data_IF_164490102978
#
_entry.id   IF_164490102978
#
_cell.length_a   1.000
_cell.length_b   1.000
_cell.length_c   1.000
_cell.angle_alpha   90.00
_cell.angle_beta   90.00
_cell.angle_gamma   90.00
#
_symmetry.space_group_name_H-M   'P 1'
#
loop_
_entity.id
_entity.type
_entity.pdbx_description
1 polymer ?
#
# COMPACT_ATOMS: atom_id res chain seq x y z
N UNK A 1 15.29 10.21 -10.08
CA UNK A 1 14.46 11.72 -10.39
C UNK A 1 12.85 11.07 -10.00
N UNK A 2 12.30 12.09 -9.09
CA UNK A 2 10.83 11.69 -8.60
C UNK A 2 9.21 12.37 -9.09
N UNK A 3 8.02 11.46 -9.02
CA UNK A 3 7.49 11.91 -9.84
C UNK A 3 6.00 11.79 -8.60
N UNK A 4 5.63 13.17 -8.60
CA UNK A 4 4.69 13.16 -7.42
C UNK A 4 3.36 12.84 -8.11
N UNK A 5 2.30 11.87 -7.56
CA UNK A 5 0.57 11.60 -7.62
C UNK A 5 -0.12 12.47 -6.86
N UNK A 6 -1.12 12.56 -7.13
CA UNK A 6 -2.38 12.99 -6.11
C UNK A 6 -3.06 12.13 -5.84
N UNK A 7 -3.79 11.41 -5.19
CA UNK A 7 -5.00 10.55 -4.47
C UNK A 7 -6.00 11.20 -4.40
N UNK A 8 -6.38 12.22 -5.05
CA UNK A 8 -8.17 13.01 -4.96
C UNK A 8 -8.68 13.18 -6.20
N UNK A 9 -9.43 12.74 -6.21
CA UNK A 9 -10.84 12.67 -7.45
C UNK A 9 -10.10 13.72 -8.51
N UNK A 10 -9.92 12.87 -9.38
CA UNK A 10 -9.31 13.29 -10.46
C UNK A 10 -10.31 14.48 -11.58
N UNK A 11 -10.08 15.90 -11.05
CA UNK A 11 -10.72 17.00 -11.58
C UNK A 11 -9.38 17.14 -12.53
N UNK A 12 -9.89 17.28 -13.71
CA UNK A 12 -8.99 18.18 -14.70
C UNK A 12 -8.34 19.89 -14.51
N UNK A 13 -7.60 20.01 -15.26
CA UNK A 13 -6.45 20.84 -14.20
C UNK A 13 -5.64 21.42 -13.37
N UNK A 14 -4.82 20.32 -12.64
CA UNK A 14 -3.21 20.50 -12.10
C UNK A 14 -2.51 20.97 -13.11
N UNK A 15 -2.28 21.84 -13.65
CA UNK A 15 -0.89 22.85 -14.83
C UNK A 15 0.71 21.70 -13.86
N UNK A 16 0.77 21.09 -14.69
CA UNK A 16 2.13 20.24 -14.23
C UNK A 16 3.46 20.76 -14.81
N UNK A 17 3.92 21.43 -13.82
CA UNK A 17 5.00 22.26 -13.74
C UNK A 17 6.36 21.13 -13.86
N UNK A 18 7.45 21.07 -15.07
CA UNK A 18 8.65 19.96 -15.36
C UNK A 18 9.66 19.74 -14.49
N UNK A 19 9.73 18.29 -14.68
CA UNK A 19 11.52 18.07 -14.86
C UNK A 19 11.40 16.79 -15.81
N UNK A 20 11.35 17.05 -16.97
CA UNK A 20 11.31 15.92 -18.04
C UNK A 20 12.67 15.17 -18.21
N UNK A 21 12.69 13.94 -18.00
CA UNK A 21 13.36 12.86 -18.68
C UNK A 21 12.81 11.61 -18.57
N UNK A 22 11.78 11.40 -19.22
CA UNK A 22 10.96 10.06 -19.42
C UNK A 22 11.05 10.39 -21.22
N UNK A 23 10.95 9.60 -21.72
CA UNK A 23 10.97 9.21 -23.17
C UNK A 23 9.13 9.51 -23.31
N UNK A 24 8.53 10.60 -23.93
CA UNK A 24 7.25 10.93 -24.02
C UNK A 24 6.24 9.63 -23.99
N UNK A 25 6.79 8.40 -24.33
CA UNK A 25 5.98 7.19 -24.87
C UNK A 25 6.06 6.64 -23.61
N UNK A 26 6.77 6.42 -22.46
CA UNK A 26 7.04 6.07 -21.19
C UNK A 26 6.09 6.80 -20.16
N UNK A 27 6.18 7.67 -20.26
CA UNK A 27 5.46 8.76 -19.88
C UNK A 27 3.65 8.78 -20.03
N UNK A 28 3.32 8.33 -21.07
CA UNK A 28 1.85 8.54 -22.07
C UNK A 28 1.26 7.08 -21.37
N UNK A 29 2.34 5.89 -21.33
CA UNK A 29 1.87 4.65 -21.02
C UNK A 29 1.66 4.46 -19.46
N UNK A 30 2.52 4.92 -18.61
CA UNK A 30 2.29 4.69 -17.35
C UNK A 30 0.92 6.03 -16.12
N UNK A 31 0.60 7.05 -17.36
CA UNK A 31 -0.31 7.28 -17.33
C UNK A 31 -1.53 7.00 -17.69
N UNK A 32 -1.39 6.43 -18.90
CA UNK A 32 -2.36 5.69 -19.18
C UNK A 32 -3.18 4.45 -18.06
N UNK A 33 -1.87 3.99 -17.71
CA UNK A 33 -2.05 2.35 -16.50
C UNK A 33 -2.43 3.43 -15.35
N UNK A 34 -1.81 4.86 -15.17
CA UNK A 34 -2.88 5.62 -13.97
C UNK A 34 -4.43 5.50 -14.19
N UNK A 35 -4.53 6.36 -15.42
CA UNK A 35 -5.90 6.68 -15.75
C UNK A 35 -7.01 5.13 -15.54
N UNK A 36 -6.66 4.25 -16.21
CA UNK A 36 -7.12 2.76 -15.67
C UNK A 36 -7.57 2.14 -14.64
N UNK A 37 -6.15 2.68 -13.79
CA UNK A 37 -6.38 2.31 -12.03
C UNK A 37 -7.23 3.16 -11.47
N UNK A 38 -7.73 4.74 -11.96
CA UNK A 38 -8.55 5.44 -11.02
C UNK A 38 -10.05 4.86 -12.33
N UNK A 39 -9.84 4.85 -13.21
CA UNK A 39 -11.61 4.45 -13.87
C UNK A 39 -12.04 3.41 -12.87
N UNK A 40 -11.29 2.10 -13.04
CA UNK A 40 -11.57 0.81 -12.33
C UNK A 40 -11.95 0.98 -10.89
N UNK A 41 -11.74 2.16 -9.93
CA UNK A 41 -11.58 2.65 -8.47
C UNK A 41 -12.96 3.36 -8.46
N UNK A 42 -13.90 3.57 -9.43
CA UNK A 42 -15.36 4.24 -9.44
C UNK A 42 -16.20 3.68 -7.92
N UNK A 43 -16.20 4.19 -7.29
CA UNK A 43 -17.21 4.14 -5.93
C UNK A 43 -18.51 4.42 -6.12
N UNK A 44 -19.09 3.73 -7.02
CA UNK A 44 -20.79 3.95 -6.65
C UNK A 44 -21.18 2.92 -6.17
N UNK A 45 -21.23 2.95 -5.44
CA UNK A 45 -22.49 1.84 -4.16
C UNK A 45 -21.92 2.23 -2.95
N UNK A 46 -22.44 2.50 -1.94
CA UNK A 46 -22.73 2.73 -0.65
C UNK A 46 -21.63 2.88 0.46
N UNK A 47 -21.32 3.68 0.91
CA UNK A 47 -20.96 4.35 2.39
C UNK A 47 -21.77 3.09 3.32
N UNK A 48 -21.17 2.07 3.70
CA UNK A 48 -21.15 1.61 5.06
C UNK A 48 -19.93 0.73 5.09
N UNK A 49 -19.26 1.25 6.44
CA UNK A 49 -18.41 1.23 7.25
C UNK A 49 -18.36 -0.18 7.35
N UNK A 50 -17.04 -1.02 7.27
CA UNK A 50 -16.53 -2.30 7.72
C UNK A 50 -14.98 -2.34 7.57
N UNK A 51 -14.00 -1.88 8.38
CA UNK A 51 -12.90 -2.08 7.88
C UNK A 51 -12.03 -3.23 8.70
N UNK A 52 -11.42 -4.38 8.23
CA UNK A 52 -11.39 -5.49 9.10
C UNK A 52 -9.42 -4.93 9.42
N UNK A 53 -9.53 -5.40 10.90
CA UNK A 53 -8.38 -5.26 11.81
C UNK A 53 -7.08 -6.10 10.81
N UNK A 54 -6.09 -5.67 10.77
CA UNK A 54 -4.85 -5.45 11.30
C UNK A 54 -3.81 -4.22 11.75
N UNK A 55 -4.58 -4.02 13.56
CA UNK A 55 -3.96 -3.56 14.49
C UNK A 55 -4.23 -3.18 15.70
N UNK A 56 -3.60 -4.23 16.57
CA UNK A 56 -4.01 -3.97 18.30
C UNK A 56 -5.26 -3.21 18.56
N UNK A 57 -5.62 -4.45 19.54
CA UNK A 57 -6.85 -4.33 20.87
C UNK A 57 -7.12 -2.61 21.82
N UNK A 58 -7.81 -2.51 21.67
CA UNK A 58 -8.48 -1.82 22.72
C UNK A 58 -9.35 -0.31 23.12
N UNK A 59 -10.25 -0.13 21.91
CA UNK A 59 -11.22 0.88 22.02
C UNK A 59 -12.57 0.62 20.94
N UNK A 60 -13.13 -0.40 21.04
CA UNK A 60 -14.88 0.29 20.63
C UNK A 60 -15.50 -1.09 20.76
N UNK A 61 -15.57 -0.90 22.45
CA UNK A 61 -16.93 -1.99 23.15
C UNK A 61 -17.29 -0.47 23.54
N UNK A 62 -18.82 -0.25 22.82
CA UNK A 62 -20.00 0.27 23.42
C UNK A 62 -20.97 -0.17 22.12
N UNK A 63 -22.20 -0.65 22.31
CA UNK A 63 -23.04 -1.56 23.12
C UNK A 63 -24.36 -1.49 21.44
N UNK A 64 -24.30 -3.23 21.95
CA UNK A 64 -26.06 -3.90 20.93
C UNK A 64 -26.09 -4.83 22.02
N UNK A 65 -27.11 -4.53 22.79
CA UNK A 65 -27.71 -5.75 23.97
C UNK A 65 -29.12 -5.73 23.60
N UNK A 66 -29.31 -6.52 22.58
CA UNK A 66 -30.97 -6.81 22.29
C UNK A 66 -31.39 -7.79 23.17
N UNK A 67 -32.54 -7.76 23.76
CA UNK A 67 -32.62 -8.84 24.95
C UNK A 67 -33.31 -10.30 24.07
N UNK A 68 -33.22 -11.45 23.99
CA UNK A 68 -33.72 -12.17 23.42
C UNK A 68 -34.21 -13.32 24.27
N UNK A 69 -35.31 -13.27 24.66
CA UNK A 69 -36.50 -14.67 25.07
C UNK A 69 -35.92 -16.00 24.75
N UNK A 70 -36.22 -16.72 25.32
CA UNK A 70 -35.38 -18.59 25.14
C UNK A 70 -36.48 -19.17 24.95
N UNK A 71 -36.41 -20.12 23.48
CA UNK A 71 -37.43 -20.86 23.33
C UNK A 71 -36.50 -22.23 22.76
N UNK A 72 -37.06 -23.69 23.73
CA UNK A 72 -36.35 -24.61 23.44
C UNK A 72 -35.92 -25.14 22.09
N UNK A 73 -37.00 -25.11 21.20
CA UNK A 73 -36.78 -25.29 20.02
C UNK A 73 -35.85 -24.36 18.72
N UNK A 74 -34.94 -23.24 19.54
CA UNK A 74 -34.05 -22.79 19.03
C UNK A 74 -32.21 -23.06 19.05
N UNK A 75 -32.32 -24.23 19.78
CA UNK A 75 -31.01 -24.75 19.95
C UNK A 75 -30.38 -25.09 18.55
N UNK A 76 -31.08 -25.93 17.75
CA UNK A 76 -30.74 -26.61 16.45
C UNK A 76 -30.99 -25.27 15.08
N UNK A 77 -31.54 -24.03 15.62
CA UNK A 77 -31.61 -23.28 14.17
C UNK A 77 -30.40 -22.02 14.69
N UNK A 78 -29.82 -22.14 16.03
CA UNK A 78 -29.13 -21.53 16.59
C UNK A 78 -28.04 -21.68 16.07
N UNK A 79 -27.97 -23.11 16.37
CA UNK A 79 -26.41 -23.92 15.66
C UNK A 79 -26.33 -23.39 14.41
N UNK A 80 -26.96 -23.43 13.36
CA UNK A 80 -26.61 -23.42 11.96
C UNK A 80 -26.77 -21.74 11.49
N UNK A 81 -27.64 -20.63 12.43
CA UNK A 81 -27.30 -19.55 12.38
C UNK A 81 -26.17 -19.03 12.78
N UNK A 82 -25.31 -19.94 13.93
CA UNK A 82 -24.12 -19.40 14.31
C UNK A 82 -22.84 -19.93 13.47
N UNK A 83 -23.08 -21.28 12.89
CA UNK A 83 -22.45 -21.61 11.66
C UNK A 83 -22.34 -20.30 10.22
N UNK A 84 -23.22 -20.16 9.76
CA UNK A 84 -23.95 -19.37 8.94
C UNK A 84 -22.86 -18.30 9.02
N UNK A 85 -23.19 -17.84 10.30
CA UNK A 85 -22.54 -16.30 10.68
C UNK A 85 -20.86 -16.24 10.89
N UNK A 86 -20.96 -17.72 11.08
CA UNK A 86 -19.33 -17.94 11.55
C UNK A 86 -18.58 -17.82 9.74
N UNK A 87 -19.37 -18.52 8.95
CA UNK A 87 -19.19 -18.67 7.56
C UNK A 87 -19.10 -17.53 7.03
N UNK A 88 -20.12 -16.43 7.33
CA UNK A 88 -20.41 -15.11 6.60
C UNK A 88 -19.11 -14.02 7.19
N UNK A 89 -18.65 -14.45 8.48
CA UNK A 89 -17.59 -13.83 9.20
C UNK A 89 -16.41 -13.93 8.98
N UNK A 90 -16.42 -15.20 8.17
CA UNK A 90 -14.95 -15.99 7.38
C UNK A 90 -14.87 -15.12 6.07
N UNK A 91 -15.87 -14.87 5.95
CA UNK A 91 -15.81 -14.26 4.50
C UNK A 91 -15.59 -12.69 4.26
N UNK A 92 -15.56 -12.35 5.56
CA UNK A 92 -15.38 -10.53 5.09
C UNK A 92 -13.58 -10.13 5.59
N UNK A 93 -13.42 -11.12 5.62
CA UNK A 93 -11.70 -11.04 5.87
C UNK A 93 -10.87 -11.57 4.79
N UNK A 94 -10.34 -10.55 3.56
CA UNK A 94 -9.26 -10.50 3.12
C UNK A 94 -9.75 -8.88 1.95
N UNK A 95 -8.62 -8.27 3.45
CA UNK A 95 -8.20 -6.89 2.49
C UNK A 95 -7.48 -7.26 1.22
N UNK A 96 -7.73 -6.76 0.23
CA UNK A 96 -6.74 -6.73 -0.76
C UNK A 96 -6.61 -8.10 -1.35
N UNK A 97 -7.19 -8.73 -2.35
CA UNK A 97 -6.70 -10.11 -2.83
C UNK A 97 -5.68 -9.27 -4.30
N UNK A 98 -5.04 -10.41 -4.06
CA UNK A 98 -3.96 -10.40 -5.72
C UNK A 98 -2.78 -9.25 -4.89
N UNK A 99 -3.02 -8.85 -3.59
CA UNK A 99 -1.50 -8.09 -3.19
C UNK A 99 -0.34 -8.96 -2.33
N UNK A 100 0.69 -9.18 -3.16
CA UNK A 100 1.69 -10.02 -2.10
C UNK A 100 2.74 -9.19 -1.20
N UNK A 101 2.25 -8.87 -0.18
CA UNK A 101 2.68 -7.87 0.75
C UNK A 101 3.60 -8.94 1.77
N UNK A 102 5.54 -8.59 0.80
CA UNK A 102 6.36 -8.86 1.97
C UNK A 102 6.84 -8.15 3.76
N UNK A 103 6.66 -8.65 4.51
CA UNK A 103 6.69 -7.12 5.81
C UNK A 103 8.43 -7.44 5.78
N UNK A 104 8.27 -6.76 6.76
CA UNK A 104 9.54 -6.35 7.48
C UNK A 104 10.48 -7.43 7.51
N UNK A 105 9.75 -8.29 8.47
CA UNK A 105 10.30 -9.46 8.86
C UNK A 105 11.03 -10.70 7.95
N UNK A 106 10.04 -10.85 6.84
CA UNK A 106 10.28 -11.51 5.87
C UNK A 106 11.35 -11.57 4.48
N UNK A 107 12.02 -10.00 4.69
CA UNK A 107 12.98 -9.72 4.14
C UNK A 107 14.28 -9.31 4.95
N UNK A 108 14.26 -9.61 6.53
CA UNK A 108 15.51 -9.67 7.16
C UNK A 108 15.84 -7.99 7.44
N UNK A 109 14.60 -7.00 7.41
CA UNK A 109 15.30 -5.45 7.78
C UNK A 109 15.61 -5.29 9.16
N UNK A 110 16.53 -4.54 8.85
CA UNK A 110 17.30 -3.80 10.23
C UNK A 110 16.33 -3.10 11.07
N UNK A 111 16.56 -3.71 12.13
CA UNK A 111 16.02 -2.46 13.45
C UNK A 111 16.61 -0.80 13.06
N UNK A 112 15.22 0.00 13.24
CA UNK A 112 15.65 1.66 12.16
C UNK A 112 16.41 2.35 13.66
N UNK A 113 17.19 3.14 13.01
CA UNK A 113 18.17 3.60 14.26
C UNK A 113 18.23 5.06 14.57
N UNK A 114 16.46 5.53 13.98
CA UNK A 114 16.13 7.07 14.76
C UNK A 114 14.81 6.74 15.18
N UNK A 115 14.06 7.49 16.12
CA UNK A 115 12.95 7.80 16.45
C UNK A 115 12.13 8.29 15.31
N UNK A 116 10.41 8.12 15.41
CA UNK A 116 9.92 7.92 14.33
C UNK A 116 8.82 8.93 14.33
N UNK A 117 8.83 9.74 13.06
CA UNK A 117 7.69 10.42 12.55
C UNK A 117 6.23 9.44 12.36
N UNK A 118 5.03 9.79 12.55
CA UNK A 118 4.25 9.60 12.03
C UNK A 118 3.65 10.17 10.61
N UNK A 119 2.85 9.76 9.45
CA UNK A 119 3.02 10.14 8.51
C UNK A 119 1.15 10.57 8.87
N UNK A 120 0.41 11.98 8.97
CA UNK A 120 -1.26 12.20 8.92
C UNK A 120 -2.04 11.15 8.24
N UNK A 121 -3.06 10.36 8.64
CA UNK A 121 -3.80 10.39 7.37
C UNK A 121 -4.62 10.32 7.67
N UNK A 122 -5.84 10.67 6.56
CA UNK A 122 -5.48 10.18 5.29
C UNK A 122 -4.30 10.92 4.81
N UNK A 123 -3.46 10.12 3.63
CA UNK A 123 -2.55 10.35 2.54
C UNK A 123 -3.30 10.91 1.45
N UNK A 124 -3.13 11.70 1.09
CA UNK A 124 -3.84 12.62 0.06
C UNK A 124 -2.91 12.30 -1.52
N UNK A 125 -1.66 11.97 -1.29
CA UNK A 125 -0.66 11.75 -2.57
C UNK A 125 -0.08 10.48 -2.42
N UNK A 126 0.54 9.95 -3.46
CA UNK A 126 1.10 8.80 -3.97
C UNK A 126 2.66 9.26 -4.91
N UNK A 127 4.00 9.60 -4.30
CA UNK A 127 4.82 9.32 -4.94
C UNK A 127 5.63 8.44 -5.67
N UNK A 128 5.66 8.10 -7.09
CA UNK A 128 6.63 6.74 -7.77
C UNK A 128 7.43 7.28 -7.75
N UNK A 129 8.70 6.37 -7.83
CA UNK A 129 9.95 6.32 -8.14
C UNK A 129 10.48 5.04 -8.48
N UNK A 130 11.98 5.16 -8.66
CA UNK A 130 12.90 3.84 -8.82
C UNK A 130 13.78 3.72 -8.20
N UNK A 131 14.31 3.04 -8.38
CA UNK A 131 15.73 2.70 -6.34
C UNK A 131 16.90 2.64 -7.85
N UNK A 132 17.05 3.11 -9.07
CA UNK A 132 18.19 3.17 -9.70
C UNK A 132 19.44 1.89 -9.39
N UNK A 133 18.69 0.72 -9.06
CA UNK A 133 19.57 -0.23 -8.81
C UNK A 133 19.32 -1.51 -9.52
N UNK A 134 20.45 -2.46 -9.65
CA UNK A 134 20.49 -3.36 -10.75
C UNK A 134 18.47 -4.20 -10.18
N UNK A 135 17.87 -4.32 -11.13
CA UNK A 135 17.20 -5.73 -10.86
C UNK A 135 16.97 -6.41 -10.07
N UNK A 136 15.95 -6.89 -9.41
CA UNK A 136 15.58 -8.59 -8.89
C UNK A 136 14.91 -9.18 -9.33
N UNK A 137 14.84 -10.75 -9.64
CA UNK A 137 13.90 -11.62 -10.03
C UNK A 137 13.02 -12.52 -9.22
N UNK A 138 13.75 -12.78 -7.97
CA UNK A 138 13.26 -13.99 -6.68
C UNK A 138 13.27 -13.04 -5.63
N UNK A 139 12.08 -13.85 -4.49
CA UNK A 139 12.18 -13.33 -3.18
C UNK A 139 13.28 -13.22 -2.40
N UNK A 140 14.15 -13.94 -2.83
CA UNK A 140 15.50 -13.87 -2.02
C UNK A 140 16.71 -12.74 -2.55
N UNK A 141 16.75 -12.65 -4.38
CA UNK A 141 17.40 -11.74 -4.66
C UNK A 141 16.63 -10.13 -4.49
N UNK A 142 15.02 -10.17 -4.12
CA UNK A 142 14.53 -8.65 -3.74
C UNK A 142 14.62 -8.31 -2.54
N UNK A 143 15.06 -9.46 -1.39
CA UNK A 143 14.83 -8.84 -0.20
C UNK A 143 16.68 -8.49 0.35
N UNK A 144 17.40 -8.93 -1.29
CA UNK A 144 18.62 -9.04 -0.69
C UNK A 144 18.88 -7.64 -1.05
N UNK A 145 18.09 -7.44 -2.06
CA UNK A 145 18.05 -5.73 -2.75
C UNK A 145 17.37 -4.82 -1.39
N UNK A 146 16.59 -5.17 -0.57
CA UNK A 146 15.86 -4.36 0.06
C UNK A 146 17.07 -4.04 1.82
N UNK A 147 17.67 -4.91 1.53
CA UNK A 147 18.64 -4.76 2.80
C UNK A 147 19.90 -3.73 2.18
N UNK A 148 20.46 -3.76 0.78
CA UNK A 148 21.44 -2.70 0.12
C UNK A 148 21.04 -1.37 0.18
N UNK A 149 19.52 -1.37 0.23
CA UNK A 149 18.84 0.07 0.13
C UNK A 149 18.59 0.87 1.20
N UNK A 150 18.61 -0.04 2.48
CA UNK A 150 18.32 0.12 4.01
C UNK A 150 19.66 0.34 4.30
N UNK A 151 20.82 -0.48 3.81
CA UNK A 151 22.21 -0.23 4.66
C UNK A 151 21.95 1.32 3.97
N UNK A 152 22.52 1.08 2.43
CA UNK A 152 22.55 2.68 1.77
C UNK A 152 22.01 3.98 2.27
N UNK A 153 20.56 3.75 2.44
CA UNK A 153 19.91 4.71 3.32
C UNK A 153 20.25 5.12 4.60
N UNK A 154 20.54 3.88 5.30
CA UNK A 154 21.01 4.37 6.94
C UNK A 154 22.53 4.96 7.16
N UNK A 155 23.73 4.47 5.68
CA UNK A 155 24.76 5.15 5.67
C UNK A 155 24.71 6.73 5.33
N UNK A 156 23.77 6.86 4.64
CA UNK A 156 23.48 8.36 4.46
C UNK A 156 22.66 9.28 5.55
N UNK A 157 22.33 8.45 6.85
CA UNK A 157 22.29 9.31 8.19
C UNK A 157 20.91 9.02 8.03
N UNK A 158 20.16 8.62 7.45
CA UNK A 158 18.64 8.22 7.29
C UNK A 158 18.55 7.19 8.36
N UNK A 159 17.17 7.23 9.27
CA UNK A 159 16.46 6.26 10.38
C UNK A 159 16.59 5.03 9.24
N UNK A 160 15.72 4.80 9.00
CA UNK A 160 15.07 3.05 7.78
C UNK A 160 15.60 3.71 6.17
N UNK A 161 14.83 2.70 5.59
CA UNK A 161 14.55 2.69 3.95
C UNK A 161 13.87 3.70 3.74
N UNK A 162 13.95 4.54 2.87
CA UNK A 162 13.60 6.01 2.68
C UNK A 162 11.99 6.12 2.13
N UNK A 163 11.93 4.52 1.60
CA UNK A 163 10.48 4.62 1.00
C UNK A 163 9.36 3.60 1.69
N UNK A 164 8.02 3.98 1.61
CA UNK A 164 6.70 3.44 2.34
C UNK A 164 6.93 1.69 2.15
N UNK A 165 7.04 1.65 0.58
CA UNK A 165 6.85 0.36 0.03
C UNK A 165 8.10 0.52 -1.54
N UNK A 166 8.23 -0.41 -1.76
CA UNK A 166 9.00 -0.87 -2.88
C UNK A 166 8.58 -1.89 -3.22
N UNK A 167 8.60 -2.78 -4.96
CA UNK A 167 8.45 -3.28 -5.63
C UNK A 167 9.67 -3.87 -6.33
N UNK A 168 9.45 -5.29 -6.17
CA UNK A 168 10.54 -6.28 -6.90
C UNK A 168 10.17 -6.30 -8.26
N UNK A 169 11.18 -7.06 -8.90
CA UNK A 169 11.00 -7.30 -10.50
C UNK A 169 10.21 -8.72 -10.42
N UNK A 170 10.54 -9.28 -8.93
CA UNK A 170 9.49 -10.65 -8.75
C UNK A 170 8.10 -10.16 -8.52
N UNK A 171 7.44 -8.84 -8.91
CA UNK A 171 6.02 -8.79 -8.80
C UNK A 171 5.26 -8.70 -7.23
N UNK A 172 6.63 -8.89 -6.25
CA UNK A 172 5.73 -8.51 -4.87
C UNK A 172 6.04 -6.72 -4.10
N UNK A 173 5.42 -6.51 -3.28
CA UNK A 173 5.58 -5.43 -2.47
C UNK A 173 6.41 -5.63 -1.35
N UNK A 174 7.49 -5.14 -1.36
CA UNK A 174 8.57 -5.29 0.54
C UNK A 174 7.77 -3.66 0.99
N UNK A 175 7.38 -3.87 2.15
CA UNK A 175 7.31 -3.03 3.19
C UNK A 175 8.48 -2.35 3.51
N UNK A 176 8.55 -1.17 3.69
CA UNK A 176 9.57 0.20 3.50
C UNK A 176 9.35 0.07 5.29
N UNK A 177 8.93 1.84 5.31
CA UNK A 177 8.64 1.97 6.72
C UNK A 177 7.21 2.02 7.04
N UNK A 178 6.35 1.92 6.24
CA UNK A 178 4.94 1.28 5.71
C UNK A 178 3.85 2.44 5.70
N UNK A 179 2.78 1.72 5.98
CA UNK A 179 1.32 2.53 6.18
C UNK A 179 1.63 4.00 7.19
N UNK A 180 2.32 3.48 8.45
CA UNK A 180 1.88 4.63 9.77
C UNK A 180 2.78 5.37 9.52
N UNK A 181 4.53 5.09 9.29
CA UNK A 181 5.35 6.03 9.53
C UNK A 181 5.56 6.44 8.07
N UNK A 182 6.24 8.06 8.17
CA UNK A 182 6.30 9.10 7.39
C UNK A 182 7.67 8.36 7.11
N UNK A 183 8.11 7.95 5.55
CA UNK A 183 9.33 7.80 4.86
C UNK A 183 9.71 9.45 4.42
N UNK A 184 11.16 9.69 3.78
CA UNK A 184 12.45 10.23 3.58
C UNK A 184 12.49 10.35 1.88
N UNK A 185 11.51 9.97 1.18
CA UNK A 185 11.65 9.82 -0.11
C UNK A 185 11.91 11.08 -1.19
N UNK A 186 11.32 11.99 -0.03
CA UNK A 186 10.56 13.47 -1.20
C UNK A 186 10.84 14.67 -0.22
N UNK A 187 11.60 15.36 -0.32
CA UNK A 187 11.56 16.58 0.15
C UNK A 187 10.59 17.21 0.21
N UNK A 188 9.99 18.31 1.06
CA UNK A 188 8.49 18.70 1.09
C UNK A 188 7.14 18.02 0.81
N UNK A 189 7.06 16.63 0.71
CA UNK A 189 6.21 15.74 0.35
C UNK A 189 6.31 14.55 1.36
N UNK A 190 7.41 14.16 2.11
CA UNK A 190 7.75 13.18 2.79
C UNK A 190 6.11 13.07 3.99
N UNK A 191 5.70 14.17 4.33
CA UNK A 191 4.42 14.56 5.86
C UNK A 191 2.78 14.25 4.89
N UNK A 192 3.00 14.52 3.82
CA UNK A 192 1.77 14.16 2.66
C UNK A 192 1.91 12.65 1.83
N UNK A 193 2.12 12.66 1.97
CA UNK A 193 2.53 11.14 0.60
C UNK A 193 2.89 9.71 1.44
N UNK A 194 2.43 8.82 0.16
CA UNK A 194 3.11 7.78 0.63
C UNK A 194 4.17 7.53 -0.54
N UNK A 195 5.92 6.92 -0.38
CA UNK A 195 6.78 6.86 -0.99
C UNK A 195 6.58 5.15 -1.63
N UNK A 196 6.23 4.99 -3.51
CA UNK A 196 6.67 4.09 -3.41
C UNK A 196 7.91 3.99 -4.62
N UNK A 197 8.30 2.78 -4.37
CA UNK A 197 9.82 2.88 -5.31
C UNK A 197 9.65 1.70 -6.17
N UNK A 198 10.00 1.55 -7.43
CA UNK A 198 10.57 -0.09 -8.19
C UNK A 198 11.88 -0.05 -7.68
N UNK A 199 11.96 -1.46 -7.60
CA UNK A 199 14.01 -2.07 -7.94
C UNK A 199 14.04 -2.11 -9.20
N UNK A 200 14.83 -1.33 -9.55
CA UNK A 200 15.21 -1.07 -10.96
C UNK A 200 15.91 0.47 -11.53
N UNK A 201 16.39 0.20 -12.70
CA UNK A 201 16.87 1.65 -13.29
C UNK A 201 15.47 1.15 -14.05
N UNK A 202 14.51 2.55 -14.65
CA UNK A 202 13.52 2.38 -15.71
C UNK A 202 13.82 4.37 -16.25
N UNK A 203 14.69 4.96 -16.18
CA UNK A 203 14.95 6.17 -16.83
C UNK A 203 14.99 5.92 -18.18
N UNK A 204 15.29 4.45 -19.16
CA UNK A 204 14.89 4.47 -20.57
C UNK A 204 14.06 3.34 -20.59
N UNK A 205 13.77 2.12 -19.69
CA UNK A 205 12.44 1.38 -20.04
C UNK A 205 11.67 1.16 -18.76
N UNK A 206 10.65 0.91 -19.11
CA UNK A 206 9.19 1.14 -18.26
C UNK A 206 9.57 -0.70 -17.13
N UNK A 207 8.77 -0.38 -16.06
CA UNK A 207 8.87 -1.54 -15.09
C UNK A 207 8.04 -2.57 -15.61
N UNK A 208 8.59 -3.62 -15.44
CA UNK A 208 7.54 -5.10 -15.89
C UNK A 208 6.10 -5.01 -15.39
N UNK A 209 5.13 -5.92 -16.23
CA UNK A 209 3.87 -5.67 -16.15
C UNK A 209 3.62 -6.01 -14.67
N UNK A 210 4.55 -7.32 -14.13
CA UNK A 210 4.19 -8.07 -12.45
C UNK A 210 4.16 -6.78 -11.42
N UNK A 211 5.58 -5.81 -11.57
CA UNK A 211 5.31 -4.48 -11.03
C UNK A 211 4.39 -3.65 -10.90
N UNK A 212 3.67 -2.97 -12.59
CA UNK A 212 2.99 -2.37 -12.39
C UNK A 212 1.71 -2.96 -11.72
N UNK A 213 1.27 -4.23 -12.17
CA UNK A 213 0.21 -4.99 -11.25
C UNK A 213 0.19 -4.80 -10.04
N UNK A 214 1.64 -4.91 -9.02
CA UNK A 214 1.55 -4.70 -7.83
C UNK A 214 1.40 -3.10 -7.48
N UNK A 215 2.31 -2.71 -8.08
CA UNK A 215 1.87 -1.07 -7.72
C UNK A 215 0.25 -1.08 -7.67
N UNK A 216 -0.58 -0.98 -8.70
CA UNK A 216 -1.78 -0.96 -8.95
C UNK A 216 -2.76 -1.10 -7.63
N UNK A 217 -2.38 -2.65 -7.36
CA UNK A 217 -3.08 -3.53 -6.38
C UNK A 217 -2.90 -2.49 -4.83
N UNK A 218 -1.47 -2.45 -4.40
CA UNK A 218 -0.76 -1.48 -3.64
C UNK A 218 -1.99 -0.27 -3.17
N UNK A 219 -1.57 0.50 -4.68
CA UNK A 219 -2.96 1.69 -4.51
C UNK A 219 -4.14 1.44 -4.24
N UNK A 220 -5.23 0.33 -5.22
CA UNK A 220 -6.32 0.35 -4.78
C UNK A 220 -6.85 -0.57 -3.14
N UNK A 221 -5.55 -1.41 -2.49
CA UNK A 221 -5.52 -1.80 -0.86
C UNK A 221 -5.57 0.06 -0.20
N UNK A 222 -4.40 0.71 -0.64
CA UNK A 222 -4.55 1.95 0.28
C UNK A 222 -5.90 2.49 0.37
N UNK A 223 -6.51 2.55 -0.46
CA UNK A 223 -7.88 3.42 -0.35
C UNK A 223 -8.70 2.72 0.23
N UNK A 224 -8.75 1.41 0.36
CA UNK A 224 -9.91 0.73 1.32
C UNK A 224 -9.03 0.37 2.98
N UNK A 225 -8.09 0.86 3.19
CA UNK A 225 -7.43 1.20 4.68
C UNK A 225 -7.54 2.37 5.42
N UNK A 226 -8.09 3.25 4.66
CA UNK A 226 -8.73 4.73 4.90
C UNK A 226 -9.87 4.56 5.76
N UNK A 227 -10.11 4.82 6.97
CA UNK A 227 -10.96 5.40 7.53
C UNK A 227 -11.23 6.71 7.62
#
# INVERSE_FOLDING_TARGET
>A
MINTYKISKANENSNLHSNLEWSARVLADFLSLLRRIVTDANPESNRSHLCPRYLNERLCQQDVAADVKTDSNLKGRLIILVFISHLLFATLVSACPGLELVVRSQWNAQAPSQRWYFVSTPVEHVIIGHTVTAPCLSQESCAAQMRNIQNYHMELGWGDIGYNFVIGGDGRVYEGVGWSRQGVHTLGWNTKSYGIAFIGDYSQMRPSAKQLKAARYLMICGTQMVC
#
